data_IF_343078625458
#
_entry.id   IF_343078625458
#
_cell.length_a   1.000
_cell.length_b   1.000
_cell.length_c   1.000
_cell.angle_alpha   90.00
_cell.angle_beta   90.00
_cell.angle_gamma   90.00
#
_symmetry.space_group_name_H-M   'P 1'
#
loop_
_entity.id
_entity.type
_entity.pdbx_description
1 polymer ?
#
# COMPACT_ATOMS: atom_id res chain seq x y z
N UNK A 1 -10.03 -4.88 -20.08
CA UNK A 1 -11.53 -4.22 -20.22
C UNK A 1 -11.24 -2.75 -20.33
N UNK A 2 -11.76 -2.04 -21.23
CA UNK A 2 -11.85 -0.20 -22.06
C UNK A 2 -12.08 0.34 -20.68
N UNK A 3 -11.60 1.37 -21.07
CA UNK A 3 -11.75 2.81 -20.09
C UNK A 3 -13.12 2.95 -19.43
N UNK A 4 -13.34 2.97 -18.17
CA UNK A 4 -14.69 3.31 -17.57
C UNK A 4 -15.20 2.14 -17.54
N UNK A 5 -14.76 0.75 -17.54
CA UNK A 5 -15.71 -0.11 -17.44
C UNK A 5 -15.51 -1.01 -15.87
N UNK A 6 -15.73 0.34 -15.19
CA UNK A 6 -15.87 -0.22 -13.65
C UNK A 6 -14.10 -1.04 -12.84
N UNK A 7 -12.99 -1.37 -13.87
CA UNK A 7 -12.03 -1.96 -13.09
C UNK A 7 -11.59 -1.14 -11.54
N UNK A 8 -11.36 0.18 -11.64
CA UNK A 8 -10.91 0.47 -10.47
C UNK A 8 -12.48 0.67 -9.59
N UNK A 9 -13.17 0.59 -9.83
CA UNK A 9 -14.28 0.25 -8.69
C UNK A 9 -14.34 -1.21 -8.38
N UNK A 10 -14.15 -1.73 -8.94
CA UNK A 10 -14.09 -3.34 -8.62
C UNK A 10 -13.07 -3.51 -7.37
N UNK A 11 -11.57 -3.24 -8.03
CA UNK A 11 -10.46 -2.93 -7.21
C UNK A 11 -10.48 -2.37 -5.86
N UNK A 12 -11.15 -1.34 -6.13
CA UNK A 12 -10.97 -0.74 -4.86
C UNK A 12 -12.48 -1.30 -3.68
N UNK A 13 -13.39 -1.85 -3.91
CA UNK A 13 -14.09 -2.37 -3.72
C UNK A 13 -13.67 -3.96 -2.88
N UNK A 14 -12.88 -5.02 -3.83
CA UNK A 14 -12.23 -5.80 -3.42
C UNK A 14 -11.27 -5.79 -2.06
N UNK A 15 -10.19 -4.32 -2.16
CA UNK A 15 -9.13 -3.84 -1.30
C UNK A 15 -9.74 -2.89 -0.07
N UNK A 16 -11.18 -3.06 -0.06
CA UNK A 16 -12.28 -2.63 1.04
C UNK A 16 -11.88 -0.91 1.13
N UNK A 17 -11.29 0.16 0.38
CA UNK A 17 -10.91 1.62 0.12
C UNK A 17 -12.82 2.03 -0.42
N UNK A 18 -13.73 0.81 -0.90
CA UNK A 18 -15.05 1.43 -1.18
C UNK A 18 -15.87 0.43 -0.54
N UNK A 19 -17.00 0.91 -0.54
CA UNK A 19 -18.40 -0.18 -0.14
C UNK A 19 -18.91 -0.35 -1.29
N UNK A 20 -19.56 -1.69 -1.93
CA UNK A 20 -21.04 -1.74 -2.64
C UNK A 20 -21.62 -1.13 -2.53
N UNK A 21 -22.60 -0.09 -3.25
CA UNK A 21 -23.75 0.47 -3.68
C UNK A 21 -25.16 -0.33 -2.72
N UNK A 22 -25.16 -1.84 -3.77
CA UNK A 22 -25.96 -2.83 -3.34
C UNK A 22 -25.29 -3.76 -3.49
N UNK A 23 -25.59 -5.13 -3.21
CA UNK A 23 -25.48 -6.15 -3.19
C UNK A 23 -24.12 -6.67 -1.65
N UNK A 24 -23.87 -7.60 -1.61
CA UNK A 24 -22.90 -8.18 -0.73
C UNK A 24 -21.54 -8.83 -1.09
N UNK A 25 -20.16 -8.18 -0.65
CA UNK A 25 -19.08 -8.54 -0.88
C UNK A 25 -18.54 -9.43 0.80
N UNK A 26 -18.13 -10.55 0.71
CA UNK A 26 -17.82 -11.09 2.01
C UNK A 26 -16.29 -10.95 2.03
N UNK A 27 -15.44 -10.47 3.17
CA UNK A 27 -13.86 -10.33 3.38
C UNK A 27 -13.91 -11.64 4.68
N UNK A 28 -13.10 -12.38 4.15
CA UNK A 28 -12.97 -13.77 5.15
C UNK A 28 -14.54 -14.08 5.98
N UNK A 29 -15.55 -14.29 5.22
CA UNK A 29 -16.79 -14.71 5.42
C UNK A 29 -18.15 -13.54 5.83
N UNK A 30 -17.13 -12.18 6.40
CA UNK A 30 -17.87 -11.19 6.69
C UNK A 30 -18.43 -10.04 5.75
N UNK A 31 -19.63 -9.50 5.86
CA UNK A 31 -19.74 -8.55 5.15
C UNK A 31 -18.81 -7.70 5.53
N UNK A 32 -18.30 -7.16 4.08
CA UNK A 32 -17.71 -5.75 4.10
C UNK A 32 -18.32 -4.49 4.66
N UNK A 33 -19.29 -4.70 4.03
CA UNK A 33 -20.33 -3.44 4.79
C UNK A 33 -20.30 -3.18 5.63
N UNK A 34 -20.75 -3.93 7.08
CA UNK A 34 -20.94 -3.81 8.71
C UNK A 34 -19.73 -4.24 9.19
N UNK A 35 -18.63 -4.35 8.21
CA UNK A 35 -16.90 -4.53 9.09
C UNK A 35 -17.00 -3.00 9.44
N UNK A 36 -16.53 -2.75 10.99
CA UNK A 36 -15.79 -1.51 11.33
C UNK A 36 -14.68 -1.04 10.57
N UNK A 37 -14.60 0.78 10.00
CA UNK A 37 -13.58 1.60 9.38
C UNK A 37 -11.95 0.62 10.14
N UNK A 38 -12.01 0.88 11.43
CA UNK A 38 -10.78 0.52 12.23
C UNK A 38 -9.85 -0.96 11.59
N UNK A 39 -10.91 -1.76 11.91
CA UNK A 39 -10.76 -2.99 11.45
C UNK A 39 -10.36 -3.52 9.91
N UNK A 40 -11.44 -3.01 8.91
CA UNK A 40 -11.23 -2.58 7.88
C UNK A 40 -9.70 -2.14 6.99
N UNK A 41 -9.42 -0.88 8.40
CA UNK A 41 -8.21 -0.28 7.90
C UNK A 41 -6.69 -1.71 8.45
N UNK A 42 -7.30 -2.12 9.47
CA UNK A 42 -6.36 -3.11 9.94
C UNK A 42 -6.10 -3.81 9.21
N UNK A 43 -6.90 -4.73 8.45
CA UNK A 43 -6.95 -5.57 7.31
C UNK A 43 -6.18 -5.33 6.39
N UNK A 44 -6.31 -4.09 5.58
CA UNK A 44 -5.88 -3.52 4.60
C UNK A 44 -4.06 -2.92 4.65
N UNK A 45 -4.20 -3.36 6.18
CA UNK A 45 -2.71 -2.75 6.44
C UNK A 45 -1.80 -4.14 6.45
N UNK A 46 -2.37 -5.23 6.79
CA UNK A 46 -1.81 -6.27 7.68
C UNK A 46 -1.95 -7.02 6.02
N UNK A 47 -2.47 -6.94 5.40
CA UNK A 47 -3.18 -8.20 4.14
C UNK A 47 -3.06 -7.99 2.69
N UNK A 48 -2.88 -6.42 2.53
CA UNK A 48 -2.89 -5.80 1.45
C UNK A 48 -1.60 -4.40 1.17
N UNK A 49 -1.18 -5.26 -0.22
CA UNK A 49 -0.26 -4.18 -0.73
C UNK A 49 -0.69 -3.43 -2.26
N UNK A 50 -0.67 -2.18 -2.31
CA UNK A 50 -1.13 -1.94 -3.82
C UNK A 50 0.14 -1.09 -4.51
N UNK A 51 -0.13 -1.56 -5.82
CA UNK A 51 1.13 -0.79 -7.09
C UNK A 51 0.08 0.03 -7.35
N UNK A 52 0.31 1.81 -7.57
CA UNK A 52 -0.22 2.13 -8.21
C UNK A 52 0.46 2.64 -9.75
N UNK A 53 -0.31 2.87 -10.55
CA UNK A 53 0.03 3.46 -12.19
C UNK A 53 0.97 5.03 -11.73
N UNK A 54 0.60 5.61 -10.82
CA UNK A 54 1.27 7.36 -10.51
C UNK A 54 2.25 7.10 -9.17
N UNK A 55 2.63 5.87 -9.00
CA UNK A 55 3.74 5.30 -7.87
C UNK A 55 2.84 5.72 -6.11
N UNK A 56 2.24 6.81 -6.29
CA UNK A 56 1.13 6.94 -5.21
C UNK A 56 2.52 7.72 -3.84
N UNK A 57 3.77 7.77 -3.61
CA UNK A 57 4.72 8.36 -3.07
C UNK A 57 4.58 9.48 -2.65
N UNK A 58 5.13 9.67 -1.50
CA UNK A 58 4.80 11.12 -0.51
C UNK A 58 6.22 11.14 -1.21
N UNK A 59 6.28 12.83 -1.55
CA UNK A 59 7.33 14.13 -2.41
C UNK A 59 8.18 14.29 -0.90
N UNK A 60 7.42 14.57 -0.23
CA UNK A 60 8.22 15.25 1.38
C UNK A 60 9.27 13.99 2.27
N UNK A 61 8.71 12.81 1.82
CA UNK A 61 9.35 11.40 2.44
C UNK A 61 10.55 11.16 1.50
N UNK A 62 11.55 10.56 2.38
CA UNK A 62 13.01 9.91 1.49
C UNK A 62 11.70 8.57 0.66
N UNK A 63 12.34 7.34 -0.37
CA UNK A 63 12.28 6.37 -0.27
C UNK A 63 12.09 5.29 0.53
N UNK A 64 12.82 5.55 1.68
CA UNK A 64 13.08 4.34 2.71
C UNK A 64 11.76 4.96 3.56
N UNK A 65 11.76 6.84 3.98
CA UNK A 65 10.40 6.59 4.84
C UNK A 65 9.23 6.63 4.25
N UNK A 66 9.02 6.22 2.74
CA UNK A 66 7.60 5.96 2.03
C UNK A 66 7.34 4.32 1.96
N UNK A 67 8.73 3.60 1.66
CA UNK A 67 8.44 2.12 2.20
C UNK A 67 8.57 1.80 3.72
N UNK A 68 8.83 2.47 4.86
CA UNK A 68 8.44 1.94 5.98
C UNK A 68 7.12 2.58 6.39
N UNK A 69 6.50 3.42 6.03
CA UNK A 69 5.03 3.94 6.55
C UNK A 69 4.44 3.01 6.90
N UNK A 70 3.83 1.97 6.27
CA UNK A 70 2.99 1.22 6.43
C UNK A 70 3.82 0.48 7.92
N UNK A 71 4.86 0.15 8.40
CA UNK A 71 5.39 -0.12 8.97
C UNK A 71 5.14 0.51 10.68
N UNK A 72 5.57 1.81 10.36
CA UNK A 72 5.36 2.60 11.25
C UNK A 72 4.07 3.05 11.62
N UNK A 73 2.47 2.73 10.82
CA UNK A 73 1.43 3.02 10.99
C UNK A 73 1.32 1.33 11.82
N UNK A 74 1.67 0.31 11.38
CA UNK A 74 1.58 -1.09 12.48
C UNK A 74 2.32 -1.33 13.78
N UNK A 75 3.13 0.32 14.08
CA UNK A 75 3.46 0.38 15.68
C UNK A 75 5.10 -0.19 15.24
N UNK A 76 5.78 -1.20 14.38
CA UNK A 76 6.98 -1.93 14.08
C UNK A 76 8.18 -0.78 14.78
N UNK A 77 9.38 -1.67 15.71
CA UNK A 77 10.12 -0.94 15.97
C UNK A 77 11.26 -0.67 14.93
N UNK A 78 12.02 0.46 14.69
CA UNK A 78 13.24 1.02 13.87
C UNK A 78 13.66 -0.10 13.37
N UNK A 79 14.39 -1.38 14.63
CA UNK A 79 15.06 -2.39 14.29
C UNK A 79 14.59 -3.55 13.63
N UNK A 80 13.27 -3.82 13.49
CA UNK A 80 12.46 -4.47 13.03
C UNK A 80 12.05 -4.10 11.26
N UNK A 81 11.48 -2.99 11.14
CA UNK A 81 11.96 -1.75 9.55
C UNK A 81 12.95 -2.56 8.93
N UNK A 82 14.46 -1.79 9.57
CA UNK A 82 15.56 -2.38 9.25
C UNK A 82 15.32 -3.47 9.03
N UNK A 83 15.66 -4.42 9.47
CA UNK A 83 15.73 -5.84 9.33
C UNK A 83 14.75 -6.00 7.96
N UNK A 84 13.32 -5.65 7.92
CA UNK A 84 12.99 -6.19 7.10
C UNK A 84 12.66 -5.20 5.45
N UNK A 85 13.52 -4.10 5.42
CA UNK A 85 13.65 -3.20 4.41
C UNK A 85 15.36 -3.48 3.86
N UNK A 86 16.42 -4.10 4.51
CA UNK A 86 17.88 -4.19 3.87
C UNK A 86 17.36 -5.36 3.15
N UNK A 87 16.83 -6.61 3.63
CA UNK A 87 16.33 -7.56 2.02
C UNK A 87 15.88 -6.92 1.14
N UNK A 88 14.80 -6.30 1.11
CA UNK A 88 13.87 -5.92 -0.12
C UNK A 88 15.11 -4.71 -0.77
N UNK A 89 15.45 -3.90 -0.29
CA UNK A 89 15.94 -2.56 -0.63
C UNK A 89 17.45 -3.83 -1.88
N UNK A 90 18.25 -4.53 -1.02
CA UNK A 90 19.37 -5.16 -1.93
C UNK A 90 18.67 -6.04 -3.36
N UNK A 91 17.44 -6.79 -3.37
CA UNK A 91 16.76 -7.28 -4.03
C UNK A 91 16.40 -6.67 -5.13
N UNK A 92 15.66 -5.42 -4.63
CA UNK A 92 15.63 -4.02 -5.73
C UNK A 92 16.60 -3.55 -6.29
N UNK A 93 17.76 -3.85 -5.90
CA UNK A 93 18.79 -2.58 -6.54
C UNK A 93 18.91 -1.52 -5.89
N UNK A 94 18.09 -0.53 -4.96
CA UNK A 94 17.77 0.34 -4.67
C UNK A 94 18.31 0.72 -3.46
N UNK A 95 19.09 0.14 -2.86
CA UNK A 95 19.89 0.50 -1.16
C UNK A 95 20.52 2.12 -1.35
N UNK A 96 21.09 2.34 -2.99
CA UNK A 96 22.19 3.77 -2.84
C UNK A 96 20.72 4.75 -2.81
N UNK A 97 20.03 4.63 -2.85
CA UNK A 97 18.53 5.45 -3.41
C UNK A 97 17.36 5.28 -2.24
N UNK A 98 18.11 4.99 -1.05
CA UNK A 98 17.05 4.96 0.14
C UNK A 98 16.79 6.33 0.54
N UNK A 99 17.67 6.90 0.92
CA UNK A 99 17.36 8.21 1.31
C UNK A 99 17.60 9.30 0.29
N UNK A 100 17.36 9.24 -0.86
CA UNK A 100 16.98 10.09 -1.95
C UNK A 100 15.45 10.33 -1.59
N UNK A 101 14.71 11.32 -2.20
CA UNK A 101 13.14 11.61 -2.25
C UNK A 101 12.65 11.73 -3.80
N UNK A 102 11.76 10.77 -3.66
CA UNK A 102 10.61 11.01 -5.03
C UNK A 102 11.80 11.58 -6.59
N UNK A 103 11.62 12.50 -6.03
CA UNK A 103 11.98 13.52 -7.40
C UNK A 103 13.34 13.84 -7.77
N UNK A 104 13.89 13.09 -7.15
CA UNK A 104 15.58 12.94 -7.23
C UNK A 104 16.00 11.49 -7.64
N UNK A 105 14.70 10.82 -8.59
CA UNK A 105 15.14 9.28 -9.00
C UNK A 105 14.27 9.22 -10.47
N UNK A 106 14.40 8.26 -11.19
CA UNK A 106 13.88 7.78 -12.59
C UNK A 106 12.44 7.57 -11.73
N UNK A 107 11.58 7.27 -12.81
CA UNK A 107 10.16 6.84 -13.36
C UNK A 107 10.32 5.38 -12.68
N UNK A 108 11.10 4.37 -13.38
CA UNK A 108 11.56 3.29 -13.08
C UNK A 108 12.12 2.69 -11.93
N UNK A 109 12.62 3.56 -11.09
CA UNK A 109 13.24 3.72 -9.55
C UNK A 109 12.59 4.15 -8.43
N UNK A 110 11.13 4.75 -9.09
CA UNK A 110 10.25 5.44 -8.14
C UNK A 110 8.97 3.83 -8.06
#
# INVERSE_FOLDING_TARGET
>A
GESGSGKTTLLNILAALDKPTGGTVLLGGKNLSEIPEETTAAFRRDNLGFVFQDFSLLDTFSLEDNICLPLVLAGKSRTEMRDRLSPLAYDLGIETLLKKYPYEVSGGQK
#
